data_IF_615256671602
#
_entry.id   IF_615256671602
#
_cell.length_a   1.000
_cell.length_b   1.000
_cell.length_c   1.000
_cell.angle_alpha   90.00
_cell.angle_beta   90.00
_cell.angle_gamma   90.00
#
_symmetry.space_group_name_H-M   'P 1'
#
loop_
_entity.id
_entity.type
_entity.pdbx_description
1 polymer ?
#
# COMPACT_ATOMS: atom_id res chain seq x y z
N UNK A 1 19.05 10.28 18.37
CA UNK A 1 18.55 9.55 17.88
C UNK A 1 18.59 8.25 19.22
N UNK A 2 17.33 7.14 18.93
CA UNK A 2 17.56 6.34 20.18
C UNK A 2 18.10 5.01 19.05
N UNK A 3 18.95 4.24 19.36
CA UNK A 3 19.77 3.24 18.64
C UNK A 3 17.96 1.90 18.82
N UNK A 4 17.47 2.10 17.69
CA UNK A 4 16.58 0.88 17.78
C UNK A 4 17.20 -0.11 16.88
N UNK A 5 17.49 -1.09 18.11
CA UNK A 5 18.13 -2.73 18.29
C UNK A 5 17.16 -3.23 17.05
N UNK A 6 17.58 -3.43 15.53
CA UNK A 6 17.26 -4.30 14.90
C UNK A 6 17.31 -5.73 14.16
N UNK A 7 18.45 -6.06 15.42
CA UNK A 7 19.22 -7.35 15.56
C UNK A 7 18.05 -8.66 15.58
N UNK A 8 16.88 -8.15 15.75
CA UNK A 8 15.64 -9.38 16.06
C UNK A 8 14.78 -9.17 14.80
N UNK A 9 15.06 -8.63 13.48
CA UNK A 9 14.55 -8.07 12.59
C UNK A 9 14.90 -9.21 11.30
N UNK A 10 14.16 -9.42 10.28
CA UNK A 10 14.40 -10.23 9.20
C UNK A 10 15.52 -8.93 8.24
N UNK A 11 16.58 -9.27 7.75
CA UNK A 11 17.70 -8.65 7.45
C UNK A 11 17.23 -8.13 5.94
N UNK A 12 16.49 -8.72 5.11
CA UNK A 12 16.10 -8.21 3.84
C UNK A 12 14.89 -6.99 4.13
N UNK A 13 13.75 -6.73 5.41
CA UNK A 13 13.38 -6.15 5.84
C UNK A 13 14.15 -4.92 6.31
N UNK A 14 15.08 -4.98 7.03
CA UNK A 14 16.15 -4.08 7.74
C UNK A 14 16.59 -3.58 6.77
N UNK A 15 17.47 -4.04 5.54
CA UNK A 15 17.83 -3.44 4.33
C UNK A 15 17.08 -2.04 3.12
N UNK A 16 15.83 -2.64 3.45
CA UNK A 16 14.65 -1.70 2.58
C UNK A 16 14.59 -0.66 4.04
N UNK A 17 14.86 -0.55 5.34
CA UNK A 17 14.58 0.81 5.96
C UNK A 17 15.47 1.85 5.72
N UNK A 18 16.60 1.58 5.06
CA UNK A 18 17.66 2.42 4.32
C UNK A 18 16.63 3.44 3.20
N UNK A 19 15.45 2.97 2.53
CA UNK A 19 14.91 3.27 1.36
C UNK A 19 14.69 5.02 1.81
N UNK A 20 14.64 5.85 0.80
CA UNK A 20 14.21 7.01 1.30
C UNK A 20 12.84 7.51 0.56
N UNK A 21 11.94 7.63 1.38
CA UNK A 21 10.34 7.74 1.44
C UNK A 21 10.70 9.58 0.95
N UNK A 22 9.50 10.16 0.64
CA UNK A 22 8.99 11.55 0.34
C UNK A 22 8.57 12.24 1.65
N UNK A 23 9.19 13.27 1.71
CA UNK A 23 8.57 13.50 3.09
C UNK A 23 7.14 14.89 2.84
N UNK A 24 6.52 14.93 3.39
CA UNK A 24 5.11 15.79 2.66
C UNK A 24 4.59 17.11 3.83
N UNK A 25 4.05 17.93 3.53
CA UNK A 25 2.79 18.84 4.53
C UNK A 25 1.76 18.21 4.36
N UNK A 26 1.15 18.78 4.41
CA UNK A 26 -0.76 18.41 5.15
C UNK A 26 -1.68 18.70 3.72
N UNK A 27 -0.63 19.54 2.87
CA UNK A 27 -1.77 19.28 1.42
C UNK A 27 -0.40 18.69 0.71
N UNK A 28 0.35 17.74 0.89
CA UNK A 28 0.90 16.82 -0.15
C UNK A 28 1.86 17.06 -0.82
N UNK A 29 2.45 18.60 -0.58
CA UNK A 29 3.86 19.07 -1.11
C UNK A 29 5.00 18.46 -0.25
N UNK A 30 5.12 18.14 -1.43
CA UNK A 30 6.94 17.81 -1.15
C UNK A 30 7.75 18.97 -0.25
N UNK A 31 8.33 18.32 0.91
CA UNK A 31 9.35 19.22 1.95
C UNK A 31 10.26 18.80 2.12
N UNK A 32 10.55 17.31 1.41
CA UNK A 32 12.02 17.12 1.77
C UNK A 32 12.18 15.33 1.59
N UNK A 33 13.01 14.60 2.16
CA UNK A 33 13.25 13.19 2.23
C UNK A 33 13.76 12.91 3.34
N UNK A 34 13.16 11.67 3.37
CA UNK A 34 13.60 10.54 5.02
C UNK A 34 13.92 9.39 4.86
N UNK A 35 14.60 8.16 5.42
CA UNK A 35 14.44 7.10 5.24
C UNK A 35 13.55 6.54 5.86
N UNK A 36 13.14 5.42 5.18
CA UNK A 36 11.49 4.49 5.33
C UNK A 36 12.06 4.18 7.24
N UNK A 37 13.10 3.84 8.13
CA UNK A 37 13.00 3.97 9.23
C UNK A 37 12.42 4.68 10.12
N UNK A 38 12.93 6.29 9.64
CA UNK A 38 12.33 7.29 10.59
C UNK A 38 11.18 7.76 10.26
N UNK A 39 10.63 7.58 9.33
CA UNK A 39 9.20 8.15 8.94
C UNK A 39 8.33 6.67 9.53
N UNK A 40 8.30 5.81 9.85
CA UNK A 40 7.72 4.61 10.61
C UNK A 40 8.19 4.34 12.02
N UNK A 41 8.57 5.50 12.22
CA UNK A 41 8.69 5.61 14.31
C UNK A 41 7.85 6.36 14.91
N UNK A 42 7.05 6.16 15.64
CA UNK A 42 6.33 6.47 16.36
C UNK A 42 7.10 8.30 16.83
N UNK A 43 7.99 8.13 17.63
CA UNK A 43 8.51 9.36 18.25
C UNK A 43 8.63 10.26 17.15
N UNK A 44 8.99 10.00 15.71
CA UNK A 44 9.01 11.07 14.80
C UNK A 44 7.77 11.57 13.95
N UNK A 45 6.67 10.39 13.85
CA UNK A 45 5.41 10.68 13.61
C UNK A 45 4.38 11.41 14.78
N UNK A 46 4.83 11.28 15.78
CA UNK A 46 4.56 12.36 17.10
C UNK A 46 4.90 14.04 16.81
N UNK A 47 5.99 13.97 16.24
CA UNK A 47 6.97 15.33 15.99
C UNK A 47 6.01 15.59 14.93
N UNK A 48 4.59 15.17 13.78
CA UNK A 48 4.38 15.35 12.90
C UNK A 48 5.18 14.77 11.55
N UNK A 49 6.34 14.10 11.73
CA UNK A 49 6.55 13.17 10.45
C UNK A 49 5.85 12.55 9.85
N UNK A 50 5.76 13.05 8.39
CA UNK A 50 4.43 12.49 7.09
C UNK A 50 5.20 12.50 6.08
N UNK A 51 4.75 11.45 5.46
CA UNK A 51 5.42 11.11 3.88
C UNK A 51 4.49 10.25 2.86
N UNK A 52 4.31 10.64 1.84
CA UNK A 52 3.98 10.23 0.94
C UNK A 52 3.77 8.74 0.32
N UNK A 53 2.48 7.73 0.46
CA UNK A 53 2.47 6.78 0.03
C UNK A 53 1.47 6.14 -0.85
N UNK A 54 1.09 4.64 -1.02
CA UNK A 54 0.27 4.37 -2.41
C UNK A 54 -0.47 3.47 -1.82
N UNK A 55 -1.51 2.93 -1.67
CA UNK A 55 -2.40 2.16 -1.59
C UNK A 55 -3.24 1.51 -3.17
N UNK A 56 -2.81 0.06 -3.76
CA UNK A 56 -3.02 -0.48 -4.76
C UNK A 56 -4.44 -1.36 -4.25
N UNK A 57 -5.30 -1.05 -5.24
CA UNK A 57 -6.40 -1.93 -5.21
C UNK A 57 -6.59 -3.00 -6.62
N UNK A 58 -6.11 -4.28 -6.65
CA UNK A 58 -6.11 -4.88 -8.27
C UNK A 58 -7.37 -6.15 -8.36
N UNK A 59 -8.20 -5.76 -9.41
CA UNK A 59 -9.37 -6.33 -9.74
C UNK A 59 -9.10 -7.44 -10.80
N UNK A 60 -9.09 -8.75 -10.48
CA UNK A 60 -9.18 -9.58 -11.75
C UNK A 60 -10.52 -9.34 -12.42
N UNK A 61 -10.95 -9.75 -14.05
CA UNK A 61 -11.89 -10.01 -15.05
C UNK A 61 -13.26 -10.21 -14.51
N UNK A 62 -13.49 -10.67 -13.12
CA UNK A 62 -14.27 -11.44 -12.42
C UNK A 62 -14.83 -10.55 -11.41
N UNK A 63 -14.23 -9.11 -11.01
CA UNK A 63 -13.93 -8.54 -10.39
C UNK A 63 -14.01 -8.71 -8.89
N UNK A 64 -13.21 -10.07 -8.81
CA UNK A 64 -12.23 -10.42 -7.58
C UNK A 64 -11.26 -9.37 -6.92
N UNK A 65 -11.41 -8.51 -6.11
CA UNK A 65 -10.30 -7.99 -5.34
C UNK A 65 -9.29 -9.00 -4.66
N UNK A 66 -8.11 -8.91 -5.04
CA UNK A 66 -6.66 -9.49 -4.91
C UNK A 66 -6.02 -8.97 -3.56
N UNK A 67 -6.22 -9.79 -2.36
CA UNK A 67 -5.43 -9.35 -1.23
C UNK A 67 -4.65 -10.00 -1.04
N UNK A 68 -3.91 -9.38 0.06
CA UNK A 68 -2.47 -10.32 0.44
C UNK A 68 -2.56 -10.10 2.16
N UNK A 69 -1.94 -11.14 2.39
CA UNK A 69 -1.43 -11.33 4.01
C UNK A 69 -0.03 -10.87 4.34
N UNK A 70 0.31 -9.55 5.07
CA UNK A 70 1.58 -9.29 5.25
C UNK A 70 2.57 -10.98 5.55
N UNK A 71 3.61 -10.92 5.20
CA UNK A 71 4.61 -12.02 5.76
C UNK A 71 4.72 -11.62 7.54
N UNK A 72 4.76 -12.83 8.16
CA UNK A 72 5.29 -12.33 9.25
C UNK A 72 6.86 -11.77 9.46
N UNK A 73 7.78 -11.52 8.75
CA UNK A 73 8.98 -10.79 7.99
C UNK A 73 8.83 -8.99 8.61
N UNK A 74 7.38 -8.96 7.80
CA UNK A 74 7.51 -6.80 8.33
C UNK A 74 7.47 -6.56 9.32
N UNK A 75 8.52 -5.41 9.50
CA UNK A 75 8.17 -4.41 10.59
C UNK A 75 6.84 -3.92 10.66
N UNK A 76 6.14 -3.60 9.85
CA UNK A 76 4.75 -2.86 10.30
C UNK A 76 3.89 -4.07 9.82
N UNK A 77 3.16 -3.88 10.97
CA UNK A 77 1.53 -4.62 10.83
C UNK A 77 1.58 -6.51 9.90
N UNK A 78 2.74 -7.28 11.05
CA UNK A 78 3.11 -8.16 10.33
C UNK A 78 1.89 -9.51 10.36
N UNK A 79 1.34 -10.08 9.35
CA UNK A 79 0.52 -11.21 9.79
C UNK A 79 -0.88 -10.82 9.23
N UNK A 80 -1.03 -9.57 9.48
CA UNK A 80 -1.90 -8.69 8.72
C UNK A 80 -2.56 -9.06 7.54
N UNK A 81 -3.94 -9.31 7.23
CA UNK A 81 -4.25 -9.27 5.78
C UNK A 81 -5.27 -7.49 5.64
N UNK A 82 -4.44 -7.55 4.17
CA UNK A 82 -4.75 -5.99 3.10
C UNK A 82 -5.06 -6.09 1.79
N UNK A 83 -5.40 -4.91 1.51
CA UNK A 83 -5.01 -4.78 -0.27
C UNK A 83 -3.90 -5.34 -1.31
N UNK A 84 -4.11 -5.34 -2.38
CA UNK A 84 -2.99 -6.04 -3.12
C UNK A 84 -1.75 -5.51 -2.91
N UNK A 85 -1.57 -4.26 -2.69
CA UNK A 85 -0.07 -3.86 -2.69
C UNK A 85 -0.02 -2.04 -2.27
N UNK A 86 0.90 -1.95 -0.81
CA UNK A 86 1.21 -0.92 0.06
C UNK A 86 2.62 -0.57 -0.01
N UNK A 87 2.56 0.70 -0.73
CA UNK A 87 4.28 1.06 -0.12
C UNK A 87 4.61 2.76 -0.47
N UNK A 88 5.63 3.15 -0.59
CA UNK A 88 6.10 4.14 -1.08
C UNK A 88 7.01 4.96 -2.15
N UNK A 89 6.27 5.58 -3.10
CA UNK A 89 7.12 5.99 -3.72
C UNK A 89 8.38 7.07 -3.20
N UNK A 90 9.65 6.24 -4.09
CA UNK A 90 11.19 6.52 -3.23
C UNK A 90 10.65 8.26 -3.97
N UNK A 91 12.03 8.66 -3.06
CA UNK A 91 12.47 10.21 -2.69
C UNK A 91 13.83 9.93 -4.09
N UNK A 92 13.43 9.62 -5.39
CA UNK A 92 13.90 9.87 -6.94
C UNK A 92 13.90 10.72 -7.82
N UNK A 93 14.88 10.73 -8.93
CA UNK A 93 13.64 11.90 -10.02
C UNK A 93 12.58 10.98 -11.17
N UNK A 94 12.61 10.02 -10.62
CA UNK A 94 11.25 8.59 -11.32
C UNK A 94 10.24 8.74 -10.75
N UNK A 95 10.46 8.62 -9.55
CA UNK A 95 8.75 8.62 -8.69
C UNK A 95 8.98 10.09 -8.02
N UNK A 96 9.34 10.83 -7.67
CA UNK A 96 8.92 12.29 -7.50
C UNK A 96 8.20 12.86 -8.83
N UNK A 97 8.14 12.79 -10.18
CA UNK A 97 7.39 12.81 -11.39
C UNK A 97 5.59 13.33 -10.07
N UNK A 98 5.14 14.20 -10.51
CA UNK A 98 3.76 15.17 -9.95
C UNK A 98 2.95 14.82 -10.42
N UNK A 99 3.07 14.91 -12.16
CA UNK A 99 2.05 15.29 -13.09
C UNK A 99 1.74 13.74 -13.40
N UNK A 100 0.02 13.84 -13.15
CA UNK A 100 -1.03 13.03 -13.65
C UNK A 100 -0.51 11.77 -12.77
N UNK A 101 0.22 12.14 -11.31
CA UNK A 101 0.55 10.75 -10.52
C UNK A 101 1.65 10.11 -10.90
N UNK A 102 2.45 10.42 -12.08
CA UNK A 102 2.91 9.02 -12.61
C UNK A 102 3.73 8.21 -11.67
N UNK A 103 5.12 9.16 -10.76
CA UNK A 103 5.89 8.53 -9.90
C UNK A 103 5.37 7.77 -9.43
N UNK A 104 4.26 7.94 -8.27
CA UNK A 104 3.29 7.18 -7.86
C UNK A 104 2.90 5.62 -8.43
N UNK A 105 2.30 5.99 -9.34
CA UNK A 105 2.16 4.88 -10.53
C UNK A 105 3.61 4.16 -10.70
N UNK A 106 4.73 4.86 -10.89
CA UNK A 106 5.39 3.78 -11.34
C UNK A 106 5.99 2.87 -9.83
N UNK A 107 5.88 3.71 -8.77
CA UNK A 107 6.25 3.20 -7.80
C UNK A 107 5.52 1.80 -7.29
N UNK A 108 4.20 1.97 -7.56
CA UNK A 108 3.22 0.73 -7.34
C UNK A 108 3.51 -0.18 -8.26
N UNK A 109 3.90 -0.07 -9.87
CA UNK A 109 4.26 -0.89 -10.78
C UNK A 109 5.49 -2.09 -9.83
N UNK A 110 6.50 -0.87 -9.64
CA UNK A 110 7.48 -1.94 -8.68
C UNK A 110 7.59 -2.38 -7.77
N UNK A 111 6.63 -2.20 -6.54
CA UNK A 111 6.16 -2.92 -5.89
C UNK A 111 5.55 -4.08 -6.21
N UNK A 112 4.35 -3.51 -7.36
CA UNK A 112 3.50 -5.03 -7.62
C UNK A 112 4.44 -6.50 -8.33
N UNK A 113 5.95 -5.89 -8.93
CA UNK A 113 6.68 -6.40 -9.08
C UNK A 113 7.41 -7.48 -8.20
N UNK A 114 7.94 -6.44 -7.26
CA UNK A 114 8.64 -7.19 -6.25
C UNK A 114 8.07 -8.06 -5.11
N UNK A 115 6.88 -7.56 -4.81
CA UNK A 115 6.24 -7.97 -3.90
C UNK A 115 4.98 -9.34 -4.24
N UNK A 116 4.70 -9.02 -5.51
CA UNK A 116 3.69 -10.28 -5.35
C UNK A 116 4.00 -10.81 -7.20
N UNK A 117 5.34 -10.87 -7.55
CA UNK A 117 6.33 -11.07 -8.53
C UNK A 117 5.13 -10.97 -9.95
N UNK A 118 4.75 -10.17 -9.93
CA UNK A 118 3.72 -9.69 -11.27
C UNK A 118 4.76 -9.27 -12.13
N UNK A 119 4.71 -9.46 -13.54
CA UNK A 119 5.54 -8.90 -14.25
C UNK A 119 4.98 -7.80 -14.93
N UNK A 120 6.31 -6.59 -15.01
CA UNK A 120 6.02 -5.02 -15.06
C UNK A 120 5.29 -4.75 -16.47
N UNK A 121 5.62 -5.82 -17.40
CA UNK A 121 4.53 -5.60 -18.79
C UNK A 121 2.93 -5.87 -18.22
N UNK A 122 2.87 -6.44 -17.02
CA UNK A 122 1.37 -7.07 -17.38
C UNK A 122 0.53 -5.72 -16.61
N UNK A 123 1.25 -4.97 -15.77
CA UNK A 123 0.64 -3.91 -15.14
C UNK A 123 1.80 -2.61 -15.19
N UNK A 124 1.77 -1.98 -17.02
CA UNK A 124 2.12 -0.57 -16.93
C UNK A 124 1.75 0.37 -16.12
N UNK A 125 2.46 1.80 -16.01
CA UNK A 125 1.99 2.63 -15.21
C UNK A 125 0.69 3.53 -15.89
N UNK A 126 0.17 3.14 -16.90
CA UNK A 126 -0.91 3.84 -17.78
C UNK A 126 -1.94 2.89 -17.71
N UNK A 127 -2.31 1.56 -17.03
CA UNK A 127 -3.49 0.76 -16.53
C UNK A 127 -3.41 0.68 -15.15
N UNK A 128 -2.59 1.59 -14.57
CA UNK A 128 -2.93 2.06 -12.95
C UNK A 128 -3.35 3.54 -12.73
N UNK A 129 -4.52 2.83 -12.23
CA UNK A 129 -6.24 4.63 -12.31
C UNK A 129 -6.08 5.27 -10.86
N UNK A 130 -5.37 6.55 -10.85
CA UNK A 130 -4.91 6.95 -9.42
C UNK A 130 -6.77 7.55 -9.62
N UNK A 131 -7.13 7.78 -8.20
CA UNK A 131 -8.57 8.14 -8.08
C UNK A 131 -8.88 8.96 -6.96
N UNK A 132 -7.91 8.97 -5.57
CA UNK A 132 -8.23 10.22 -4.67
C UNK A 132 -6.58 10.01 -3.66
N UNK A 133 -6.77 10.71 -2.50
CA UNK A 133 -5.63 10.29 -1.71
C UNK A 133 -6.83 10.49 -0.56
N UNK A 134 -6.23 9.99 0.73
CA UNK A 134 -6.61 9.65 2.22
C UNK A 134 -5.32 9.96 2.76
N UNK A 135 -5.38 10.91 3.76
CA UNK A 135 -4.66 10.98 5.25
C UNK A 135 -5.06 10.39 6.28
N UNK A 136 -3.90 9.54 6.53
CA UNK A 136 -4.31 8.34 8.14
C UNK A 136 -3.08 8.68 9.10
N UNK A 137 -3.19 8.06 10.06
CA UNK A 137 -2.12 8.26 10.96
C UNK A 137 -2.94 6.59 11.66
N UNK A 138 -1.75 5.45 12.26
CA UNK A 138 -1.84 4.60 12.66
C UNK A 138 -0.72 3.66 13.25
N UNK A 139 -0.76 3.24 14.63
CA UNK A 139 0.29 2.38 15.31
C UNK A 139 0.31 1.07 14.63
N UNK A 140 1.48 0.62 14.43
CA UNK A 140 1.75 -1.06 14.46
C UNK A 140 2.13 -1.52 15.77
N UNK A 141 2.92 -1.11 16.67
CA UNK A 141 3.20 -1.61 18.39
C UNK A 141 3.62 -0.42 18.82
N UNK A 142 4.40 -0.59 19.87
CA UNK A 142 4.91 0.73 20.96
C UNK A 142 5.97 1.61 20.27
N UNK A 143 6.46 0.91 19.03
CA UNK A 143 7.92 1.81 18.53
C UNK A 143 7.35 1.99 16.80
N UNK A 144 6.30 1.33 15.97
CA UNK A 144 6.35 1.48 14.84
C UNK A 144 5.29 2.00 14.72
N UNK A 145 4.89 2.89 13.52
CA UNK A 145 3.81 3.16 13.07
C UNK A 145 3.53 3.59 11.47
N UNK A 146 2.41 4.25 10.93
CA UNK A 146 2.43 4.90 9.65
C UNK A 146 1.59 5.96 9.85
N UNK A 147 1.75 6.95 8.95
CA UNK A 147 1.65 8.46 9.34
C UNK A 147 1.69 9.11 7.38
N UNK A 148 0.85 8.71 6.71
CA UNK A 148 0.90 8.82 5.31
C UNK A 148 -0.72 9.58 4.76
N UNK A 149 0.01 10.29 3.36
CA UNK A 149 -1.06 10.74 2.62
C UNK A 149 -0.95 9.38 1.56
N UNK A 150 -2.03 8.59 1.44
CA UNK A 150 -2.29 7.81 0.44
C UNK A 150 -2.72 7.94 -0.55
N UNK A 151 -1.98 7.29 -1.58
CA UNK A 151 -2.94 7.85 -2.68
C UNK A 151 -3.28 6.56 -3.51
N UNK A 152 -4.27 6.45 -3.35
CA UNK A 152 -5.24 5.04 -3.53
C UNK A 152 -5.53 5.39 -5.45
N UNK A 153 -5.01 3.97 -5.45
CA UNK A 153 -4.54 3.20 -6.83
C UNK A 153 -5.80 2.00 -7.34
N UNK A 154 -6.06 2.25 -8.46
CA UNK A 154 -7.18 0.97 -8.97
C UNK A 154 -6.25 0.04 -9.85
N UNK A 155 -6.59 -1.23 -10.26
CA UNK A 155 -6.34 -1.95 -11.28
C UNK A 155 -7.06 -2.61 -11.72
N UNK A 156 -7.48 -3.23 -13.24
CA UNK A 156 -8.54 -3.99 -13.71
C UNK A 156 -7.87 -5.13 -14.56
N UNK A 157 -7.10 -6.09 -14.04
CA UNK A 157 -6.91 -7.15 -15.44
C UNK A 157 -6.71 -8.95 -14.29
N UNK A 158 -6.16 -9.48 -15.40
CA UNK A 158 -5.49 -10.64 -14.62
C UNK A 158 -4.37 -10.57 -14.95
N UNK A 159 -4.17 -11.24 -14.09
CA UNK A 159 -1.87 -11.39 -13.34
C UNK A 159 -1.89 -12.23 -13.00
N UNK A 160 -0.61 -12.71 -13.48
CA UNK A 160 0.33 -14.22 -12.52
C UNK A 160 0.71 -13.58 -11.54
N UNK A 161 0.51 -14.10 -10.46
CA UNK A 161 1.10 -13.67 -9.19
C UNK A 161 2.35 -15.22 -8.49
N UNK A 162 3.14 -14.81 -8.19
CA UNK A 162 3.84 -15.23 -7.67
C UNK A 162 4.77 -14.41 -6.65
N UNK A 163 4.78 -14.33 -5.33
CA UNK A 163 4.77 -13.63 -4.42
C UNK A 163 5.93 -13.91 -3.91
N UNK A 164 6.67 -12.95 -3.15
CA UNK A 164 8.00 -13.02 -2.29
C UNK A 164 7.65 -13.70 -0.71
N UNK A 165 7.97 -14.50 -0.71
CA UNK A 165 7.57 -15.15 1.04
C UNK A 165 8.17 -14.26 1.84
N UNK A 166 9.21 -13.08 1.89
CA UNK A 166 9.18 -12.68 2.36
C UNK A 166 8.53 -11.63 3.01
N UNK A 167 8.09 -10.83 1.59
CA UNK A 167 7.07 -9.28 1.62
C UNK A 167 5.26 -10.31 1.96
N UNK A 168 5.16 -11.81 1.57
CA UNK A 168 3.49 -12.02 1.63
C UNK A 168 3.38 -13.53 1.79
N UNK A 169 2.66 -13.70 3.53
CA UNK A 169 2.50 -14.86 3.51
C UNK A 169 1.39 -15.61 3.11
N UNK A 170 0.75 -14.60 2.22
CA UNK A 170 -0.59 -15.10 1.62
C UNK A 170 -1.16 -14.84 0.75
N UNK A 171 -1.66 -15.22 -0.45
CA UNK A 171 -2.91 -14.13 -1.30
C UNK A 171 -3.97 -14.63 -1.78
N UNK A 172 -5.14 -14.08 -1.96
CA UNK A 172 -6.65 -14.63 -2.74
C UNK A 172 -7.13 -13.38 -3.09
N UNK A 173 -7.80 -14.10 -4.42
CA UNK A 173 -9.12 -13.35 -4.89
C UNK A 173 -10.27 -13.19 -4.12
N UNK A 174 -11.28 -12.09 -3.51
CA UNK A 174 -12.21 -12.17 -3.02
C UNK A 174 -13.28 -11.46 -3.73
N UNK A 175 -14.77 -12.16 -3.85
CA UNK A 175 -15.86 -11.32 -4.14
C UNK A 175 -16.20 -10.48 -2.83
N UNK A 176 -17.47 -9.16 -3.31
CA UNK A 176 -17.57 -8.97 -2.70
C UNK A 176 -18.32 -9.20 -0.86
N UNK A 177 -18.60 -10.09 -1.31
CA UNK A 177 -19.87 -11.25 -0.07
C UNK A 177 -18.60 -11.56 1.20
N UNK A 178 -17.58 -12.47 0.06
CA UNK A 178 -16.35 -12.88 1.17
C UNK A 178 -15.42 -11.56 1.37
N UNK A 179 -14.81 -10.41 1.13
CA UNK A 179 -14.60 -9.53 1.67
C UNK A 179 -15.49 -9.26 2.90
N UNK A 180 -16.91 -9.01 2.87
CA UNK A 180 -17.41 -8.14 4.05
C UNK A 180 -17.51 -9.78 5.28
N UNK A 181 -17.61 -10.99 5.08
CA UNK A 181 -16.85 -11.86 5.67
C UNK A 181 -15.36 -11.61 6.51
N UNK A 182 -14.65 -11.77 5.32
CA UNK A 182 -13.45 -11.32 6.13
C UNK A 182 -13.38 -10.13 7.22
N UNK A 183 -14.12 -8.93 6.92
CA UNK A 183 -14.18 -7.71 7.78
C UNK A 183 -14.89 -8.26 9.11
N UNK A 184 -15.43 -9.46 8.72
CA UNK A 184 -17.06 -9.93 9.92
C UNK A 184 -15.68 -10.43 11.03
N UNK A 185 -14.99 -11.21 10.09
CA UNK A 185 -13.77 -12.10 10.50
C UNK A 185 -12.64 -11.54 12.16
N UNK A 186 -12.48 -9.84 11.13
CA UNK A 186 -11.67 -9.05 11.79
C UNK A 186 -12.27 -8.27 13.15
N UNK A 187 -13.55 -7.97 12.98
CA UNK A 187 -14.52 -7.55 14.06
C UNK A 187 -14.74 -8.45 14.87
N UNK A 188 -14.47 -9.77 14.81
CA UNK A 188 -14.65 -10.97 16.09
C UNK A 188 -13.23 -11.40 16.71
N UNK A 189 -12.14 -10.19 15.60
CA UNK A 189 -10.65 -11.10 16.35
C UNK A 189 -10.41 -12.30 15.70
N UNK A 190 -10.51 -13.22 15.05
CA UNK A 190 -10.13 -14.14 14.44
C UNK A 190 -8.98 -13.64 13.63
N UNK A 191 -8.97 -13.07 13.06
CA UNK A 191 -8.17 -12.14 11.83
C UNK A 191 -7.47 -10.85 12.09
N UNK A 192 -6.50 -10.29 11.86
CA UNK A 192 -5.67 -8.84 11.44
C UNK A 192 -6.05 -8.81 10.58
N UNK A 193 -6.65 -6.88 9.88
CA UNK A 193 -6.32 -6.36 8.91
C UNK A 193 -5.88 -5.25 9.03
N UNK A 194 -5.28 -4.85 8.17
CA UNK A 194 -4.56 -3.59 8.24
C UNK A 194 -5.53 -2.12 9.04
N UNK A 195 -4.90 -1.12 9.50
CA UNK A 195 -6.20 -0.15 9.82
C UNK A 195 -6.37 1.02 8.49
N UNK A 196 -5.50 0.87 7.50
CA UNK A 196 -5.45 1.58 6.17
C UNK A 196 -6.64 0.43 5.44
N UNK A 197 -6.76 -0.52 5.33
CA UNK A 197 -7.65 -0.94 4.82
C UNK A 197 -9.10 -1.49 5.16
N UNK A 198 -9.09 -1.56 6.66
CA UNK A 198 -10.67 -1.19 7.19
C UNK A 198 -11.10 -0.01 6.59
N UNK A 199 -10.36 1.58 7.00
CA UNK A 199 -11.12 2.62 6.78
C UNK A 199 -11.81 2.56 5.41
N UNK A 200 -10.62 2.26 4.08
CA UNK A 200 -10.86 2.26 2.76
C UNK A 200 -11.78 1.13 2.62
N UNK A 201 -12.10 -0.05 3.10
CA UNK A 201 -13.32 -0.88 2.82
C UNK A 201 -14.49 -0.36 3.29
N UNK A 202 -14.49 0.33 4.49
CA UNK A 202 -15.90 0.78 5.17
C UNK A 202 -16.39 2.25 4.53
N UNK A 203 -15.34 2.72 4.70
CA UNK A 203 -15.77 4.30 3.68
C UNK A 203 -15.66 4.48 2.26
N UNK A 204 -15.33 3.23 1.61
CA UNK A 204 -14.45 3.79 -0.26
C UNK A 204 -15.09 2.32 -0.78
N UNK A 205 -14.42 1.75 -0.41
CA UNK A 205 -14.34 0.55 -1.31
C UNK A 205 -15.76 -0.23 -2.22
N UNK A 206 -16.38 -0.27 -1.21
CA UNK A 206 -18.27 -0.86 -1.33
C UNK A 206 -18.88 0.13 -2.15
N UNK A 207 -18.71 0.99 -2.13
CA UNK A 207 -18.90 2.47 -3.00
C UNK A 207 -18.31 2.05 -4.89
N UNK A 208 -17.09 2.07 -4.78
CA UNK A 208 -16.43 2.30 -5.81
C UNK A 208 -16.60 0.77 -7.10
N UNK A 209 -16.80 -0.50 -6.35
CA UNK A 209 -17.02 -1.45 -6.60
C UNK A 209 -18.57 -1.56 -7.62
N UNK A 210 -19.27 -0.64 -6.98
CA UNK A 210 -20.81 -0.29 -8.30
C UNK A 210 -20.23 0.44 -9.46
N UNK A 211 -18.66 0.86 -9.38
CA UNK A 211 -18.62 1.82 -10.91
C UNK A 211 -17.45 1.48 -11.73
N UNK A 212 -16.79 0.09 -11.18
CA UNK A 212 -16.19 -0.41 -11.46
C UNK A 212 -15.34 -0.21 -13.15
N UNK A 213 -16.98 -0.84 -13.73
CA UNK A 213 -16.49 -0.90 -15.27
C UNK A 213 -16.49 0.73 -15.75
N UNK A 214 -17.18 2.07 -14.97
CA UNK A 214 -16.78 2.92 -15.11
C UNK A 214 -15.55 3.75 -14.59
N UNK A 215 -14.53 3.37 -13.97
CA UNK A 215 -13.83 4.30 -13.77
C UNK A 215 -12.34 4.09 -14.22
N UNK A 216 -12.55 2.58 -15.33
CA UNK A 216 -11.35 1.45 -16.15
C UNK A 216 -11.94 2.36 -17.45
N UNK A 217 -12.74 2.67 -17.62
CA UNK A 217 -13.51 3.01 -19.16
C UNK A 217 -13.00 4.42 -19.39
N UNK A 218 -13.22 5.50 -18.61
CA UNK A 218 -12.42 6.71 -18.80
C UNK A 218 -11.00 7.12 -18.63
N UNK A 219 -10.57 6.49 -18.42
CA UNK A 219 -9.14 6.62 -18.65
C UNK A 219 -8.32 6.79 -20.65
N UNK A 220 -9.05 5.77 -21.03
CA UNK A 220 -9.30 5.38 -22.35
C UNK A 220 -9.71 6.45 -23.40
N UNK A 221 -10.07 7.26 -22.80
CA UNK A 221 -10.38 8.79 -24.01
C UNK A 221 -9.28 10.16 -23.41
N UNK A 222 -8.65 10.41 -23.40
CA UNK A 222 -7.75 11.17 -23.56
C UNK A 222 -6.62 11.19 -24.56
#
# INVERSE_FOLDING_TARGET
MPEINTDNLDEQQVQLLAEMCILIDENDNKIGSETKKNCHLNENIDKGLLHRAFSVFLFNTENKLLLQQRSDAKITFPGCFTNTCCSHPLSNPLELEENNAIGVRRAAQRRLQAELGIPMEQVPPEEISYLTRIHYKAQSDGIWGEHEIDYILFVRKNVTVEPDPNEIKTHCYVTKDELKDLLKKSADGEIKITPWFKIIAESFLFKCLRFLDHLTSKQNKI
#
